data_IF_933515891352
#
_entry.id   IF_933515891352
#
_cell.length_a   1.000
_cell.length_b   1.000
_cell.length_c   1.000
_cell.angle_alpha   90.00
_cell.angle_beta   90.00
_cell.angle_gamma   90.00
#
_symmetry.space_group_name_H-M   'P 1'
#
loop_
_entity.id
_entity.type
_entity.pdbx_description
1 polymer ?
#
# COMPACT_ATOMS: atom_id res chain seq x y z
N UNK A 1 -0.21 8.60 -14.53
CA UNK A 1 -1.62 8.31 -15.09
C UNK A 1 -0.90 6.71 -16.07
N UNK A 2 -1.27 5.63 -15.77
CA UNK A 2 -1.27 4.28 -16.85
C UNK A 2 -1.65 5.05 -17.72
N UNK A 3 -0.73 4.19 -18.70
CA UNK A 3 -0.74 3.97 -20.13
C UNK A 3 -2.40 3.05 -20.37
N UNK A 4 -2.85 2.31 -21.61
CA UNK A 4 -3.81 0.96 -21.59
C UNK A 4 -3.05 -0.03 -21.45
N UNK A 5 -1.90 -0.17 -22.29
CA UNK A 5 -0.93 -1.20 -21.55
C UNK A 5 -0.88 -1.80 -20.48
N UNK A 6 -0.52 -0.49 -19.59
CA UNK A 6 0.04 -1.03 -17.92
C UNK A 6 -1.29 -1.12 -17.42
N UNK A 7 -2.40 -0.80 -17.79
CA UNK A 7 -3.46 -1.34 -16.78
C UNK A 7 -3.77 -2.54 -16.36
N UNK A 8 -4.20 -2.81 -15.17
CA UNK A 8 -4.75 -4.07 -14.79
C UNK A 8 -6.10 -3.89 -14.01
N UNK A 9 -6.76 -4.97 -14.03
CA UNK A 9 -7.85 -5.17 -13.20
C UNK A 9 -7.67 -4.84 -11.95
N UNK A 10 -8.49 -3.63 -11.36
CA UNK A 10 -7.90 -3.19 -10.29
C UNK A 10 -9.50 -2.10 -9.46
N UNK A 11 -9.38 -2.41 -8.53
CA UNK A 11 -10.46 -2.03 -7.55
C UNK A 11 -9.65 -1.74 -6.15
N UNK A 12 -10.49 -0.31 -5.56
CA UNK A 12 -10.21 0.09 -3.81
C UNK A 12 -10.97 0.51 -3.26
N UNK A 13 -10.53 0.97 -2.12
CA UNK A 13 -11.57 0.81 -0.94
C UNK A 13 -12.16 -0.46 -0.37
N UNK A 14 -12.82 0.16 0.78
CA UNK A 14 -13.25 -1.23 1.85
C UNK A 14 -14.38 -1.47 1.46
N UNK A 15 -15.17 -2.34 2.16
CA UNK A 15 -16.82 -3.08 1.40
C UNK A 15 -17.61 -1.82 1.10
N UNK A 16 -17.12 -0.78 1.76
CA UNK A 16 -18.56 0.27 1.97
C UNK A 16 -18.29 1.48 0.49
N UNK A 17 -16.91 1.59 0.40
CA UNK A 17 -16.57 2.39 -0.63
C UNK A 17 -15.54 2.35 -1.63
N UNK A 18 -15.87 0.88 -1.93
CA UNK A 18 -15.50 0.22 -3.07
C UNK A 18 -15.69 1.38 -4.27
N UNK A 19 -14.57 0.95 -4.96
CA UNK A 19 -14.49 1.72 -6.20
C UNK A 19 -13.81 0.77 -7.37
N UNK A 20 -14.18 0.76 -8.44
CA UNK A 20 -13.46 0.00 -9.46
C UNK A 20 -12.49 0.72 -10.58
N UNK A 21 -11.81 0.14 -10.91
CA UNK A 21 -10.28 0.36 -11.19
C UNK A 21 -9.94 2.06 -11.14
N UNK A 22 -10.03 2.13 -9.48
CA UNK A 22 -9.16 3.50 -9.07
C UNK A 22 -9.38 3.05 -7.82
N UNK A 23 -8.26 4.01 -6.80
CA UNK A 23 -8.32 3.74 -5.49
C UNK A 23 -9.79 4.40 -4.92
N UNK A 24 -9.70 3.53 -4.00
CA UNK A 24 -11.07 3.89 -2.81
C UNK A 24 -10.51 4.38 -1.15
N UNK A 25 -11.65 5.05 -0.76
CA UNK A 25 -11.26 5.76 0.82
C UNK A 25 -11.43 3.84 1.51
N UNK A 26 -10.70 3.56 2.81
CA UNK A 26 -10.91 2.78 3.48
C UNK A 26 -11.30 3.49 5.13
N UNK A 27 -11.84 2.53 5.69
CA UNK A 27 -12.48 3.34 7.05
C UNK A 27 -11.43 2.73 8.13
N UNK A 28 -10.57 4.15 8.82
CA UNK A 28 -9.61 4.06 9.67
C UNK A 28 -10.31 3.18 11.19
N UNK A 29 -11.15 3.26 11.30
CA UNK A 29 -11.58 2.80 12.26
C UNK A 29 -12.13 1.43 12.73
N UNK A 30 -11.87 0.55 11.14
CA UNK A 30 -12.10 -0.86 11.56
C UNK A 30 -10.18 -0.93 11.17
N UNK A 31 -9.81 -1.50 12.10
CA UNK A 31 -8.27 -1.75 12.41
C UNK A 31 -8.05 -3.09 11.44
N UNK A 32 -9.33 -4.38 12.12
CA UNK A 32 -9.10 -5.65 11.67
C UNK A 32 -8.79 -5.98 10.39
N UNK A 33 -9.92 -4.72 9.23
CA UNK A 33 -9.97 -4.67 8.17
C UNK A 33 -8.51 -4.41 7.15
N UNK A 34 -7.99 -3.15 8.29
CA UNK A 34 -6.61 -2.33 7.53
C UNK A 34 -5.46 -3.45 7.45
N UNK A 35 -5.56 -4.10 9.07
CA UNK A 35 -4.43 -5.35 8.90
C UNK A 35 -4.48 -6.20 8.31
N UNK A 36 -5.82 -7.06 8.04
CA UNK A 36 -6.34 -8.22 6.98
C UNK A 36 -5.92 -7.53 5.61
N UNK A 37 -6.34 -6.57 4.61
CA UNK A 37 -6.83 -6.33 3.62
C UNK A 37 -5.12 -5.70 3.17
N UNK A 38 -4.82 -4.91 4.29
CA UNK A 38 -3.39 -3.92 3.83
C UNK A 38 -2.68 -4.01 4.27
N UNK A 39 -2.12 -5.47 5.35
CA UNK A 39 -1.06 -5.45 5.91
C UNK A 39 -0.74 -4.16 6.56
N UNK A 40 -1.69 -3.60 7.28
CA UNK A 40 -0.91 -2.35 7.89
C UNK A 40 -1.12 -3.23 9.44
N UNK A 41 0.16 -2.09 10.14
CA UNK A 41 0.10 -2.52 11.91
C UNK A 41 -0.87 -2.23 12.91
N UNK A 42 -1.57 -3.52 13.50
CA UNK A 42 -2.62 -2.84 14.32
C UNK A 42 -2.34 -1.91 15.51
N UNK A 43 -1.10 -1.66 16.05
CA UNK A 43 -0.09 -0.64 16.88
C UNK A 43 -0.21 0.38 16.01
N UNK A 44 -0.18 0.68 15.14
CA UNK A 44 -0.41 2.08 14.59
C UNK A 44 -1.70 2.56 14.16
N UNK A 45 -2.46 2.10 14.10
CA UNK A 45 -4.00 2.42 13.59
C UNK A 45 -4.10 4.04 14.00
N UNK A 46 -3.77 3.89 15.30
CA UNK A 46 -4.31 5.43 16.26
C UNK A 46 -3.38 6.55 15.65
N UNK A 47 -2.29 6.33 14.92
CA UNK A 47 -1.31 7.20 14.60
C UNK A 47 -2.13 7.41 12.87
N UNK A 48 -2.85 7.14 12.24
CA UNK A 48 -3.13 7.47 11.31
C UNK A 48 -4.73 8.33 11.05
N UNK A 49 -5.33 8.87 10.55
CA UNK A 49 -6.35 9.16 10.19
C UNK A 49 -7.27 9.64 8.71
N UNK A 50 -6.47 8.86 7.73
CA UNK A 50 -7.09 8.49 6.31
C UNK A 50 -6.23 7.53 5.70
N UNK A 51 -6.88 6.94 5.28
CA UNK A 51 -6.30 5.64 4.36
C UNK A 51 -7.16 5.17 2.77
N UNK A 52 -6.80 4.79 2.18
CA UNK A 52 -7.17 4.38 0.66
C UNK A 52 -6.10 3.42 0.26
N UNK A 53 -6.96 2.23 -0.78
CA UNK A 53 -6.48 1.34 -1.46
C UNK A 53 -6.43 1.05 -2.44
N UNK A 54 -5.88 0.16 -3.36
CA UNK A 54 -5.86 -0.47 -4.31
C UNK A 54 -5.43 -1.33 -4.48
N UNK A 55 -6.20 -2.15 -5.25
CA UNK A 55 -5.84 -3.83 -5.33
C UNK A 55 -5.89 -4.29 -6.78
N UNK A 56 -4.98 -5.33 -6.81
CA UNK A 56 -5.41 -6.21 -8.12
C UNK A 56 -6.47 -7.33 -8.16
N UNK A 57 -7.37 -7.31 -8.71
CA UNK A 57 -9.27 -8.11 -8.71
C UNK A 57 -9.23 -9.05 -8.82
N UNK A 58 -7.67 -10.29 -9.40
CA UNK A 58 -8.07 -11.42 -9.95
C UNK A 58 -7.31 -12.31 -8.80
N UNK A 59 -6.38 -10.80 -7.86
CA UNK A 59 -5.07 -11.97 -7.00
C UNK A 59 -4.68 -10.39 -6.33
N UNK A 60 -4.95 -10.63 -4.73
CA UNK A 60 -4.80 -9.53 -4.29
C UNK A 60 -2.73 -9.46 -3.52
N UNK A 61 -2.05 -11.02 -3.84
CA UNK A 61 -0.88 -10.66 -3.65
C UNK A 61 -0.16 -10.14 -4.57
N UNK A 62 -0.86 -10.28 -5.82
CA UNK A 62 -0.10 -9.61 -7.19
C UNK A 62 -0.25 -8.00 -7.11
N UNK A 63 -0.98 -7.31 -6.58
CA UNK A 63 -0.16 -5.99 -6.62
C UNK A 63 -1.61 -5.67 -5.57
N UNK A 64 -0.81 -4.85 -4.03
CA UNK A 64 -1.84 -4.43 -3.40
C UNK A 64 -1.03 -3.19 -2.81
N UNK A 65 -1.73 -1.96 -3.09
CA UNK A 65 -1.33 -0.54 -2.65
C UNK A 65 -2.17 0.00 -1.71
N UNK A 66 -1.93 0.23 -0.30
CA UNK A 66 -2.08 1.22 0.61
C UNK A 66 -1.64 2.13 0.53
N UNK A 67 -2.66 3.73 1.26
CA UNK A 67 -1.92 5.10 1.04
C UNK A 67 -2.47 5.50 2.46
N UNK A 68 -1.51 5.89 3.83
CA UNK A 68 -2.19 6.18 4.81
C UNK A 68 -1.61 7.89 5.46
N UNK A 69 -2.53 8.48 5.40
CA UNK A 69 -2.51 9.64 6.24
C UNK A 69 -2.01 9.79 7.56
N UNK A 70 -1.10 10.24 8.12
CA UNK A 70 0.08 10.02 9.71
C UNK A 70 -0.77 11.60 10.09
N UNK A 71 -1.19 11.35 11.09
CA UNK A 71 -1.56 12.86 12.44
C UNK A 71 -0.40 13.38 12.41
N UNK A 72 1.06 13.07 12.74
CA UNK A 72 1.89 13.53 13.09
C UNK A 72 3.06 13.67 12.33
N UNK A 73 3.64 14.55 11.65
CA UNK A 73 4.91 13.96 10.79
C UNK A 73 5.79 13.64 11.17
N UNK A 74 6.30 13.19 12.45
CA UNK A 74 7.45 13.14 13.46
C UNK A 74 7.29 11.09 13.21
N UNK A 75 5.85 10.66 13.54
CA UNK A 75 5.57 9.31 12.95
C UNK A 75 5.43 8.95 11.82
N UNK A 76 5.75 9.76 10.70
CA UNK A 76 6.08 9.10 9.73
C UNK A 76 6.74 7.72 9.14
N UNK A 77 8.34 8.33 9.23
CA UNK A 77 9.12 6.97 8.97
C UNK A 77 9.22 5.35 10.13
N UNK A 78 8.33 6.13 11.32
CA UNK A 78 8.17 5.06 12.12
C UNK A 78 6.74 4.61 11.89
N UNK A 79 5.88 4.59 11.56
CA UNK A 79 4.89 4.05 10.39
C UNK A 79 5.50 3.52 9.38
N UNK A 80 6.20 4.34 8.40
CA UNK A 80 7.03 2.99 7.23
C UNK A 80 7.55 2.23 7.81
N UNK A 81 8.45 1.76 8.84
CA UNK A 81 9.35 1.07 9.37
C UNK A 81 8.25 -0.27 9.85
N UNK A 82 6.99 -0.03 10.77
CA UNK A 82 6.66 -0.88 11.02
C UNK A 82 5.61 -1.68 9.87
N UNK A 83 4.85 -0.88 9.07
CA UNK A 83 4.46 -1.41 7.64
C UNK A 83 5.55 -2.47 7.17
N UNK A 84 7.05 -1.78 6.92
CA UNK A 84 7.70 -2.91 6.36
C UNK A 84 8.16 -3.69 7.14
N UNK A 85 7.57 -3.96 8.54
CA UNK A 85 7.92 -5.04 9.90
C UNK A 85 6.59 -6.27 9.25
N UNK A 86 5.54 -5.41 9.28
CA UNK A 86 3.81 -6.20 9.20
C UNK A 86 4.47 -6.94 7.58
N UNK A 87 4.84 -6.78 6.52
CA UNK A 87 5.21 -6.98 5.47
C UNK A 87 5.87 -7.54 5.55
N UNK A 88 7.19 -7.86 5.83
CA UNK A 88 8.21 -8.89 5.79
C UNK A 88 8.17 -10.19 6.87
N UNK A 89 7.12 -9.85 8.11
CA UNK A 89 6.58 -11.05 9.06
C UNK A 89 5.64 -11.83 8.61
N UNK A 90 4.93 -11.48 7.44
CA UNK A 90 3.43 -11.83 7.34
C UNK A 90 3.70 -13.41 6.83
N UNK A 91 2.86 -14.52 7.18
CA UNK A 91 2.95 -15.40 6.60
C UNK A 91 1.73 -15.46 5.40
N UNK A 92 2.43 -15.68 4.19
CA UNK A 92 1.64 -15.27 3.25
C UNK A 92 0.88 -17.02 3.09
N UNK A 93 -0.64 -17.11 2.70
CA UNK A 93 -1.07 -18.06 2.92
C UNK A 93 -1.60 -19.38 1.15
N UNK A 94 -1.47 -17.79 0.47
CA UNK A 94 -2.57 -18.32 -1.16
C UNK A 94 -1.32 -17.41 -2.05
N UNK A 95 -0.01 -17.62 -2.13
CA UNK A 95 0.94 -17.19 -3.09
C UNK A 95 2.00 -15.91 -2.39
N UNK A 96 2.81 -15.52 -2.66
CA UNK A 96 3.79 -15.14 -1.73
C UNK A 96 4.20 -13.89 -2.95
N UNK A 97 4.01 -12.59 -2.57
CA UNK A 97 4.45 -11.25 -3.40
C UNK A 97 6.20 -11.58 -3.11
N UNK A 98 6.01 -10.70 -4.18
CA UNK A 98 7.57 -10.64 -5.18
C UNK A 98 8.50 -9.66 -4.17
N UNK A 99 7.36 -8.64 -4.12
CA UNK A 99 8.39 -7.47 -3.30
C UNK A 99 7.70 -6.42 -3.14
N UNK A 100 7.90 -5.22 -2.14
CA UNK A 100 7.67 -4.39 -1.59
C UNK A 100 8.41 -2.66 -1.98
N UNK A 101 7.65 -2.32 -1.48
CA UNK A 101 8.38 -0.32 -2.44
C UNK A 101 7.39 -0.05 -0.96
N UNK A 102 7.94 0.59 0.01
CA UNK A 102 7.30 2.02 0.68
C UNK A 102 8.01 3.75 0.20
N UNK A 103 7.06 4.54 -0.04
CA UNK A 103 7.36 5.65 -0.47
C UNK A 103 6.75 6.73 1.07
N UNK A 104 7.08 7.73 1.32
CA UNK A 104 6.94 8.86 1.84
C UNK A 104 6.78 9.69 1.21
N UNK A 105 5.84 11.14 1.15
CA UNK A 105 5.25 12.51 0.98
C UNK A 105 4.81 13.48 2.14
N UNK A 106 5.33 14.10 2.33
CA UNK A 106 4.84 14.65 3.71
C UNK A 106 4.50 14.39 5.08
N UNK A 107 3.40 14.03 5.40
CA UNK A 107 2.40 13.25 6.51
C UNK A 107 1.45 11.97 5.67
N UNK A 108 2.06 11.35 4.41
CA UNK A 108 1.62 10.58 3.76
C UNK A 108 2.92 9.28 3.77
N UNK A 109 2.17 8.16 3.80
CA UNK A 109 2.91 6.44 3.34
C UNK A 109 2.24 5.92 2.47
N UNK A 110 3.00 5.29 1.80
CA UNK A 110 1.99 4.81 0.53
C UNK A 110 3.34 3.52 0.59
N UNK A 111 2.26 2.25 0.28
CA UNK A 111 3.15 0.99 0.70
C UNK A 111 2.65 0.55 -0.92
N UNK A 112 3.25 -0.13 -1.35
CA UNK A 112 2.89 -1.25 -2.54
C UNK A 112 3.72 -2.69 -2.02
N UNK A 113 2.88 -3.69 -2.08
CA UNK A 113 3.86 -5.03 -2.76
C UNK A 113 2.20 -5.67 -3.65
N UNK A 114 3.17 -6.88 -3.79
CA UNK A 114 2.74 -7.69 -5.29
C UNK A 114 3.89 -8.37 -5.78
N UNK A 115 3.31 -8.65 -7.34
CA UNK A 115 4.35 -8.82 -8.61
C UNK A 115 5.12 -8.17 -8.50
N UNK A 116 6.53 -8.49 -9.17
CA UNK A 116 7.86 -7.42 -9.55
C UNK A 116 7.08 -6.47 -10.11
N UNK A 117 6.96 -6.77 -11.39
CA UNK A 117 6.83 -6.13 -12.54
C UNK A 117 5.40 -4.79 -12.27
N UNK A 118 4.79 -5.35 -11.61
CA UNK A 118 3.21 -4.52 -11.25
C UNK A 118 3.65 -3.63 -10.36
N UNK A 119 4.65 -3.85 -9.32
CA UNK A 119 5.12 -2.90 -8.35
C UNK A 119 6.31 -1.88 -8.87
N UNK A 120 6.66 -2.42 -9.59
CA UNK A 120 7.55 -1.25 -10.33
C UNK A 120 7.46 -0.42 -11.04
N UNK A 121 6.21 -1.20 -12.35
CA UNK A 121 5.66 0.17 -12.89
C UNK A 121 4.78 1.16 -11.87
N UNK A 122 4.22 0.77 -11.26
CA UNK A 122 3.21 1.75 -9.92
C UNK A 122 4.80 2.44 -9.23
N UNK A 123 5.92 2.09 -8.92
CA UNK A 123 6.75 3.10 -8.32
C UNK A 123 7.39 4.17 -9.32
N UNK A 124 7.15 3.93 -10.52
CA UNK A 124 7.73 4.91 -11.35
C UNK A 124 6.92 5.50 -11.73
N UNK A 125 5.42 5.38 -11.75
CA UNK A 125 4.70 6.31 -12.25
C UNK A 125 4.04 7.03 -11.48
N UNK A 126 4.46 6.43 -10.00
CA UNK A 126 4.21 7.25 -9.04
C UNK A 126 4.94 8.52 -8.61
N UNK A 127 6.67 8.25 -8.53
CA UNK A 127 7.41 9.20 -8.65
C UNK A 127 7.70 10.30 -9.37
N UNK A 128 6.99 9.88 -10.95
CA UNK A 128 7.25 10.81 -11.86
C UNK A 128 5.77 11.46 -11.39
N UNK A 129 4.67 11.20 -10.97
CA UNK A 129 3.48 12.10 -10.62
C UNK A 129 3.77 13.08 -9.07
N UNK A 130 4.69 12.34 -8.49
CA UNK A 130 4.96 13.13 -6.72
C UNK A 130 6.35 13.39 -6.42
N UNK A 131 6.69 14.25 -7.57
CA UNK A 131 8.14 14.58 -7.47
C UNK A 131 8.74 14.92 -6.25
N UNK A 132 7.65 15.25 -5.49
CA UNK A 132 8.30 15.22 -3.74
C UNK A 132 8.39 14.32 -2.80
N UNK A 133 8.25 13.14 -3.34
CA UNK A 133 8.07 11.87 -2.56
C UNK A 133 9.15 10.53 -2.34
N UNK A 134 9.29 10.23 -1.37
CA UNK A 134 10.68 10.07 -1.13
C UNK A 134 10.63 7.95 -1.18
N UNK A 135 11.20 7.33 -1.93
CA UNK A 135 11.27 5.97 -1.72
C UNK A 135 12.24 5.63 -0.20
N UNK A 136 11.79 4.82 0.32
CA UNK A 136 12.54 4.64 1.97
C UNK A 136 12.69 3.36 2.03
N UNK A 137 12.13 2.33 1.38
CA UNK A 137 12.08 0.94 0.93
C UNK A 137 11.45 0.42 -0.07
N UNK A 138 12.61 -0.28 -0.89
CA UNK A 138 12.42 -0.64 -2.11
C UNK A 138 13.12 -2.18 -2.36
N UNK A 139 12.34 -3.21 -2.14
CA UNK A 139 13.03 -4.54 -1.64
C UNK A 139 12.12 -5.91 -1.88
N UNK A 140 12.67 -6.84 -2.00
CA UNK A 140 12.67 -8.36 -2.27
C UNK A 140 11.60 -8.96 -0.75
N UNK A 141 10.51 -9.45 -0.56
CA UNK A 141 10.02 -9.68 0.40
C UNK A 141 10.81 -10.82 0.35
N UNK A 142 11.30 -11.33 1.48
CA UNK A 142 11.70 -12.25 1.75
C UNK A 142 10.83 -13.77 2.28
N UNK A 143 11.67 -15.06 1.70
CA UNK A 143 10.60 -16.12 2.29
C UNK A 143 11.25 -17.08 3.38
#
# INVERSE_FOLDING_TARGET
TYSEDDKFPAAGGDAEHAVDGAPGSFDVSNADSLTYQLTFPSSDVSLIDGAASLVHMMNMNTFTCGAFHVTEASNVSTVAADIRSAVQGKQWMCGFPDKLVIFTSGQYVVSVYGNEDLVNTFRDKFVAANSGASTVYDEAIGA
#
